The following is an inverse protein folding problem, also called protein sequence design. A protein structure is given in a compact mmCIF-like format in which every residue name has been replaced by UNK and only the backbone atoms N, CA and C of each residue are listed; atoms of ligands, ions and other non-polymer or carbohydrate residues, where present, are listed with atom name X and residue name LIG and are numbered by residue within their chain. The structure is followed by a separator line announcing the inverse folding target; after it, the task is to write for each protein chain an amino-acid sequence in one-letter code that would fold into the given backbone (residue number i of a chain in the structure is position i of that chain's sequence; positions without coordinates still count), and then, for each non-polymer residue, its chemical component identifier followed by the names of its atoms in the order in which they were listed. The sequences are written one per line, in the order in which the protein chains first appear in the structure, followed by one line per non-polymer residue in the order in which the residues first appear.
data_IF_512144487599
#
_entry.id   IF_512144487599
#
_cell.length_a   1.000
_cell.length_b   1.000
_cell.length_c   1.000
_cell.angle_alpha   90.00
_cell.angle_beta   90.00
_cell.angle_gamma   90.00
#
_symmetry.space_group_name_H-M   'P 1'
#
loop_
_entity.id
_entity.type
_entity.pdbx_description
1 polymer ?
#
# COMPACT_ATOMS: atom_id res chain seq x y z
N UNK A 1 0.95 16.94 25.88
CA UNK A 1 -0.09 16.53 24.09
C UNK A 1 0.38 14.52 24.70
N UNK A 2 -0.73 13.61 25.08
CA UNK A 2 -0.74 12.86 25.13
C UNK A 2 -0.95 12.52 23.24
N UNK A 3 0.12 12.18 22.49
CA UNK A 3 0.18 11.65 21.21
C UNK A 3 -0.24 9.97 21.26
N UNK A 4 -1.80 10.07 20.82
CA UNK A 4 -2.65 8.81 21.04
C UNK A 4 -1.36 7.56 20.39
N UNK A 5 -1.52 6.37 21.72
CA UNK A 5 -0.57 5.60 20.95
C UNK A 5 -1.21 4.01 19.68
N UNK A 6 -2.44 5.19 19.53
CA UNK A 6 -3.85 4.43 18.57
C UNK A 6 -2.92 4.18 17.06
N UNK A 7 -1.85 5.29 16.71
CA UNK A 7 -1.55 5.35 15.41
C UNK A 7 -0.22 4.37 15.06
N UNK A 8 0.53 4.35 16.10
CA UNK A 8 1.85 3.38 16.42
C UNK A 8 1.35 1.77 16.52
N UNK A 9 0.25 1.43 17.39
CA UNK A 9 -0.27 0.13 17.01
C UNK A 9 -1.08 0.26 15.80
N UNK A 10 -1.83 0.76 15.36
CA UNK A 10 -2.45 0.53 13.68
C UNK A 10 -1.55 0.32 13.16
N UNK A 11 -0.22 0.56 12.90
CA UNK A 11 0.87 0.50 11.87
C UNK A 11 1.43 -0.63 12.43
N UNK A 12 1.67 -1.37 13.20
CA UNK A 12 2.23 -2.19 13.91
C UNK A 12 1.02 -3.78 13.62
N UNK A 13 -0.15 -3.70 13.61
CA UNK A 13 -0.93 -4.63 13.05
C UNK A 13 -1.30 -4.19 12.00
N UNK A 14 -1.00 -3.42 11.31
CA UNK A 14 -1.08 -3.37 9.74
C UNK A 14 0.21 -4.17 8.96
N UNK A 15 0.84 -3.57 9.51
CA UNK A 15 2.46 -4.50 9.34
C UNK A 15 2.33 -5.76 9.42
N UNK A 16 1.91 -6.45 10.58
CA UNK A 16 1.18 -7.53 10.47
C UNK A 16 0.30 -8.24 9.78
N UNK A 17 -0.51 -7.63 9.48
CA UNK A 17 -1.10 -8.09 8.07
C UNK A 17 -0.79 -8.26 6.78
N UNK A 18 -0.32 -6.97 6.57
CA UNK A 18 1.11 -7.11 5.29
C UNK A 18 1.85 -8.20 5.20
N UNK A 19 2.57 -8.21 6.57
CA UNK A 19 3.50 -9.58 6.60
C UNK A 19 2.80 -11.01 6.73
N UNK A 20 1.61 -11.02 6.87
CA UNK A 20 0.90 -12.46 6.99
C UNK A 20 0.49 -12.77 5.67
N UNK A 21 0.20 -11.54 4.31
CA UNK A 21 -0.53 -11.78 3.20
C UNK A 21 1.13 -11.93 2.17
N UNK A 22 2.03 -11.29 2.78
CA UNK A 22 2.80 -11.49 1.87
C UNK A 22 4.26 -12.62 2.13
N UNK A 23 4.25 -12.75 3.09
CA UNK A 23 5.31 -14.12 3.67
C UNK A 23 4.90 -15.16 3.86
N UNK A 24 3.24 -15.53 3.68
CA UNK A 24 2.81 -16.92 3.79
C UNK A 24 3.33 -17.72 2.15
N UNK A 25 3.58 -18.79 2.07
CA UNK A 25 3.89 -19.54 1.34
C UNK A 25 2.61 -19.82 0.06
N UNK A 26 2.81 -19.41 -0.83
CA UNK A 26 1.41 -19.39 -2.13
C UNK A 26 1.06 -21.10 -1.97
N UNK A 27 0.19 -21.43 -1.65
CA UNK A 27 -0.17 -23.13 -1.90
C UNK A 27 -0.35 -22.94 -3.43
N UNK A 28 -0.09 -22.72 -4.16
CA UNK A 28 0.13 -22.64 -5.57
C UNK A 28 1.53 -22.41 -6.73
N UNK A 29 2.10 -22.97 -7.53
CA UNK A 29 3.29 -22.75 -8.30
C UNK A 29 3.75 -21.19 -8.44
N UNK A 30 4.85 -20.80 -8.42
CA UNK A 30 5.00 -19.52 -8.52
C UNK A 30 4.55 -18.76 -10.04
N UNK A 31 3.86 -17.46 -9.86
CA UNK A 31 3.21 -17.44 -11.02
C UNK A 31 1.67 -17.95 -11.61
N UNK A 32 1.10 -18.67 -10.57
CA UNK A 32 -0.25 -19.66 -11.24
C UNK A 32 -1.19 -19.40 -9.58
N UNK A 33 -2.39 -18.36 -10.32
CA UNK A 33 -3.19 -17.66 -8.98
C UNK A 33 -4.03 -19.16 -9.32
N UNK A 34 -4.97 -19.12 -8.11
CA UNK A 34 -6.15 -20.17 -7.63
C UNK A 34 -6.97 -20.05 -9.15
N UNK A 35 -8.13 -21.17 -9.27
CA UNK A 35 -9.06 -21.05 -9.95
C UNK A 35 -9.70 -19.94 -10.43
N UNK A 36 -10.14 -19.93 -8.56
CA UNK A 36 -11.15 -18.67 -8.45
C UNK A 36 -10.70 -17.33 -8.87
N UNK A 37 -9.06 -17.07 -8.98
CA UNK A 37 -8.71 -15.53 -9.36
C UNK A 37 -8.54 -15.42 -11.17
N UNK A 38 -8.45 -17.28 -11.76
CA UNK A 38 -8.54 -16.52 -13.20
C UNK A 38 -9.45 -16.72 -13.28
N UNK A 39 -10.50 -16.99 -12.59
CA UNK A 39 -11.93 -16.83 -13.51
C UNK A 39 -12.56 -15.71 -12.95
N UNK A 40 -12.11 -14.86 -11.93
CA UNK A 40 -12.11 -13.61 -11.50
C UNK A 40 -11.90 -12.57 -13.05
N UNK A 41 -10.46 -12.80 -13.04
CA UNK A 41 -10.00 -12.64 -14.21
C UNK A 41 -10.20 -12.83 -15.08
N UNK A 42 -10.92 -13.73 -15.76
CA UNK A 42 -11.56 -14.33 -17.21
C UNK A 42 -12.92 -13.29 -17.56
N UNK A 43 -13.47 -13.25 -16.44
CA UNK A 43 -14.67 -12.47 -16.33
C UNK A 43 -14.31 -11.00 -17.21
N UNK A 44 -13.18 -10.33 -16.07
CA UNK A 44 -13.30 -8.73 -15.98
C UNK A 44 -12.61 -8.73 -17.54
N UNK A 45 -11.49 -9.73 -18.44
CA UNK A 45 -11.13 -9.57 -19.53
C UNK A 45 -12.15 -10.03 -20.44
N UNK A 46 -13.37 -10.26 -20.42
CA UNK A 46 -13.95 -10.90 -21.39
C UNK A 46 -14.77 -9.73 -22.05
N UNK A 47 -14.50 -8.56 -22.41
CA UNK A 47 -14.71 -7.68 -23.28
C UNK A 47 -13.49 -7.11 -23.46
N UNK A 48 -13.72 -6.77 -24.83
CA UNK A 48 -12.48 -5.94 -25.81
C UNK A 48 -12.14 -4.86 -24.82
N UNK A 49 -12.59 -3.76 -24.29
CA UNK A 49 -12.91 -2.58 -23.36
C UNK A 49 -11.65 -2.74 -21.89
N UNK A 50 -11.82 -4.03 -21.29
CA UNK A 50 -11.48 -4.84 -20.44
C UNK A 50 -9.98 -6.11 -20.67
N UNK A 51 -10.19 -6.15 -21.70
CA UNK A 51 -9.03 -7.28 -21.98
C UNK A 51 -7.87 -6.85 -21.60
N UNK A 52 -7.47 -5.69 -21.32
CA UNK A 52 -5.94 -5.13 -20.65
C UNK A 52 -6.03 -5.64 -19.19
N UNK A 53 -7.23 -5.88 -18.62
CA UNK A 53 -7.15 -6.18 -17.01
C UNK A 53 -6.19 -8.05 -17.07
N UNK A 54 -5.49 -8.21 -16.62
CA UNK A 54 -4.47 -9.35 -16.88
C UNK A 54 -4.03 -9.49 -15.37
N UNK A 55 -3.54 -10.89 -15.10
CA UNK A 55 -3.21 -11.15 -13.92
C UNK A 55 -1.70 -10.21 -12.76
N UNK A 56 -1.28 -9.83 -13.65
CA UNK A 56 -0.45 -9.04 -13.26
C UNK A 56 -0.89 -7.41 -13.22
N UNK A 57 -1.92 -7.16 -13.74
CA UNK A 57 -2.37 -5.84 -13.70
C UNK A 57 -3.17 -5.97 -12.32
N UNK A 58 -3.56 -6.86 -12.07
CA UNK A 58 -4.72 -7.07 -10.71
C UNK A 58 -3.77 -7.26 -9.79
N UNK A 59 -2.31 -8.01 -9.44
CA UNK A 59 -1.52 -8.09 -8.89
C UNK A 59 -0.63 -6.51 -8.29
N UNK A 60 -0.31 -6.07 -9.27
CA UNK A 60 0.19 -4.75 -9.26
C UNK A 60 -0.66 -3.68 -8.52
N UNK A 61 -2.17 -3.66 -9.12
CA UNK A 61 -3.12 -3.04 -8.41
C UNK A 61 -3.30 -3.35 -6.88
N UNK A 62 -3.44 -4.38 -6.52
CA UNK A 62 -3.37 -5.52 -4.90
C UNK A 62 -2.41 -4.71 -4.43
N UNK A 63 -1.21 -5.07 -4.55
CA UNK A 63 -0.52 -4.31 -4.11
C UNK A 63 -0.23 -2.87 -3.78
N UNK A 64 -0.33 -2.32 -5.07
CA UNK A 64 -0.45 -0.62 -4.62
C UNK A 64 -1.43 -0.37 -3.43
N UNK A 65 -2.71 -1.17 -3.68
CA UNK A 65 -3.69 -0.79 -2.83
C UNK A 65 -3.72 -1.18 -1.67
N UNK A 66 -2.58 -2.65 -0.84
CA UNK A 66 -2.13 -2.87 0.09
C UNK A 66 -1.32 -1.74 0.42
N UNK A 67 -0.06 -0.94 -0.01
CA UNK A 67 0.26 -0.04 0.37
C UNK A 67 0.10 1.24 0.67
N UNK A 68 -1.12 1.68 0.10
CA UNK A 68 -1.82 3.26 0.04
C UNK A 68 -2.15 3.11 2.00
N UNK A 69 -2.62 2.44 2.66
CA UNK A 69 -2.99 2.49 4.44
C UNK A 69 -1.33 2.37 4.61
N UNK A 70 -0.68 1.71 4.20
CA UNK A 70 0.69 1.68 5.22
C UNK A 70 1.41 3.16 5.22
N UNK A 71 1.40 3.27 4.03
CA UNK A 71 1.85 5.21 3.58
C UNK A 71 1.46 6.23 4.32
N UNK A 72 -0.21 5.88 4.53
CA UNK A 72 -1.09 6.55 5.26
C UNK A 72 -0.51 6.89 6.41
N UNK A 73 -0.66 5.65 7.42
CA UNK A 73 -0.19 5.28 8.79
C UNK A 73 0.81 6.49 9.17
N UNK A 74 2.09 5.24 8.58
CA UNK A 74 3.24 6.03 8.57
C UNK A 74 3.47 7.44 8.36
N UNK A 75 3.10 8.17 7.52
CA UNK A 75 3.00 9.66 7.08
C UNK A 75 1.88 10.66 8.53
N UNK A 76 0.96 9.60 8.65
CA UNK A 76 0.08 10.56 10.00
C UNK A 76 0.94 10.44 11.19
N UNK A 77 1.87 9.56 11.52
CA UNK A 77 3.00 10.07 12.38
C UNK A 77 3.96 10.89 12.08
N UNK A 78 4.55 10.83 11.47
CA UNK A 78 5.95 11.80 11.01
C UNK A 78 5.35 13.61 11.19
N UNK A 79 5.95 14.67 11.54
CA UNK A 79 5.78 15.98 11.18
C UNK A 79 5.60 16.20 9.80
N UNK A 80 4.80 17.44 9.83
CA UNK A 80 3.92 17.92 8.30
C UNK A 80 5.32 18.25 6.95
N UNK A 81 6.46 18.43 7.41
CA UNK A 81 8.03 18.49 6.69
C UNK A 81 8.20 17.11 6.51
N UNK A 82 8.10 16.09 7.00
CA UNK A 82 8.53 14.92 6.90
C UNK A 82 7.65 13.88 6.67
N UNK A 83 6.14 14.07 6.07
CA UNK A 83 5.54 13.42 5.77
C UNK A 83 5.22 12.17 4.66
N UNK A 84 6.36 12.91 3.60
CA UNK A 84 6.68 12.32 2.16
C UNK A 84 7.78 10.84 2.60
N UNK A 85 8.85 11.31 3.59
CA UNK A 85 9.47 10.37 4.33
C UNK A 85 8.98 8.49 4.11
N UNK A 86 7.60 9.02 4.38
CA UNK A 86 6.45 7.68 4.73
C UNK A 86 6.83 6.45 3.38
N UNK A 87 7.24 7.35 2.00
CA UNK A 87 7.20 6.76 0.98
C UNK A 87 8.30 5.84 0.87
N UNK A 88 9.16 6.54 1.59
CA UNK A 88 11.18 5.88 1.90
C UNK A 88 10.99 4.37 2.37
N UNK A 89 9.98 4.59 3.43
CA UNK A 89 9.89 4.01 4.30
C UNK A 89 9.44 3.09 3.93
N UNK A 90 8.21 2.83 3.17
CA UNK A 90 7.57 1.56 2.70
C UNK A 90 8.36 1.23 1.50
N UNK A 91 8.82 1.76 0.82
CA UNK A 91 9.73 1.19 -0.07
C UNK A 91 10.74 0.54 0.44
N UNK A 92 11.43 0.65 1.40
CA UNK A 92 12.14 -0.07 2.73
C UNK A 92 11.18 -1.31 3.37
N UNK A 93 10.35 -1.11 3.26
CA UNK A 93 9.46 -2.35 4.22
C UNK A 93 9.22 -3.47 3.07
N UNK A 94 9.35 -2.84 1.70
CA UNK A 94 9.01 -3.75 0.61
C UNK A 94 10.05 -4.60 0.63
N UNK A 95 11.27 -3.58 0.05
CA UNK A 95 12.61 -4.26 0.40
C UNK A 95 13.08 -5.15 0.99
N UNK A 96 12.39 -5.42 2.24
CA UNK A 96 12.81 -6.37 3.22
C UNK A 96 11.82 -7.49 2.90
N UNK A 97 10.37 -7.36 2.82
CA UNK A 97 9.42 -8.14 2.20
C UNK A 97 10.40 -9.16 1.26
N UNK A 98 11.00 -8.50 0.30
CA UNK A 98 11.36 -8.91 -0.81
C UNK A 98 12.15 -9.86 -0.85
N UNK A 99 13.02 -9.48 0.11
CA UNK A 99 14.49 -10.05 0.80
C UNK A 99 13.99 -11.38 1.48
N UNK A 100 12.98 -11.06 2.40
CA UNK A 100 12.67 -12.36 3.44
C UNK A 100 12.02 -13.57 2.05
N UNK A 101 11.23 -13.07 1.14
CA UNK A 101 11.02 -14.19 0.16
C UNK A 101 12.09 -14.61 -0.46
N UNK A 102 13.13 -14.16 -1.14
CA UNK A 102 14.11 -14.30 -1.64
C UNK A 102 14.68 -15.73 -1.02
N UNK A 103 15.05 -14.92 0.40
CA UNK A 103 15.47 -15.89 1.21
C UNK A 103 15.16 -17.10 1.74
N UNK A 104 13.93 -17.33 2.03
CA UNK A 104 12.93 -18.12 2.96
C UNK A 104 11.75 -18.64 2.11
N UNK A 105 11.28 -17.68 1.00
CA UNK A 105 10.63 -18.96 0.16
C UNK A 105 10.82 -19.22 -1.13
N UNK A 106 11.70 -20.27 -1.30
CA UNK A 106 11.57 -20.85 -2.65
C UNK A 106 10.46 -20.83 -4.06
N UNK A 107 9.53 -21.16 -3.25
CA UNK A 107 8.38 -20.80 -4.35
C UNK A 107 7.60 -19.04 -4.25
N UNK A 108 8.07 -18.52 -4.30
CA UNK A 108 8.14 -17.12 -4.43
C UNK A 108 9.52 -16.33 -5.13
N UNK A 109 8.82 -15.86 -6.35
CA UNK A 109 10.35 -14.75 -7.40
C UNK A 109 10.52 -13.69 -7.05
N UNK A 110 11.20 -13.05 -6.55
CA UNK A 110 11.15 -11.55 -5.92
C UNK A 110 11.17 -11.17 -7.10
N UNK A 111 10.23 -9.69 -7.13
CA UNK A 111 9.68 -9.37 -8.47
C UNK A 111 10.22 -7.45 -8.31
N UNK A 112 10.92 -7.04 -9.02
CA UNK A 112 10.82 -5.64 -9.24
C UNK A 112 9.58 -4.78 -9.40
N UNK A 113 8.92 -5.49 -9.88
CA UNK A 113 7.41 -5.15 -10.20
C UNK A 113 6.71 -4.59 -8.67
N UNK A 114 7.21 -5.48 -7.68
CA UNK A 114 6.31 -5.09 -6.35
C UNK A 114 7.20 -4.10 -5.98
N UNK A 115 8.19 -4.13 -6.17
CA UNK A 115 8.64 -2.93 -5.21
C UNK A 115 8.27 -1.49 -5.63
N UNK A 116 7.91 -1.58 -6.71
CA UNK A 116 7.45 0.10 -7.91
C UNK A 116 6.00 -0.22 -7.42
N UNK A 117 5.07 -1.01 -7.04
CA UNK A 117 3.80 -1.71 -7.21
C UNK A 117 3.65 -0.71 -5.31
N UNK A 118 4.23 -1.07 -4.50
CA UNK A 118 4.58 -1.06 -2.99
C UNK A 118 4.98 0.32 -2.64
N UNK A 119 6.46 0.94 -3.36
CA UNK A 119 6.35 2.31 -3.16
C UNK A 119 5.57 3.34 -4.04
N UNK A 120 4.60 2.80 -4.73
CA UNK A 120 3.68 3.96 -5.45
C UNK A 120 2.64 4.11 -4.17
N UNK A 121 2.44 3.04 -3.54
CA UNK A 121 1.12 2.89 -3.08
C UNK A 121 1.26 3.67 -1.67
N UNK A 122 2.60 3.17 -1.18
CA UNK A 122 2.78 4.49 0.00
C UNK A 122 3.04 5.55 -0.19
N UNK A 123 3.65 5.70 -1.42
CA UNK A 123 3.77 7.38 -2.11
C UNK A 123 2.16 8.07 -1.80
N UNK A 124 1.31 7.44 -2.28
CA UNK A 124 -0.06 7.66 -2.88
C UNK A 124 -0.69 8.12 -1.28
N UNK A 125 -0.47 7.16 -0.27
CA UNK A 125 -0.74 7.27 0.95
C UNK A 125 -0.23 7.99 1.87
N UNK A 126 0.85 8.62 1.65
CA UNK A 126 1.42 9.53 2.32
C UNK A 126 1.25 10.98 1.98
N UNK A 127 0.91 10.90 0.30
CA UNK A 127 0.21 12.29 -0.36
C UNK A 127 -0.84 12.45 0.12
N UNK A 128 -2.09 11.40 0.00
CA UNK A 128 -3.53 11.84 0.73
C UNK A 128 -3.38 11.97 2.04
N UNK A 129 -2.27 11.78 2.50
CA UNK A 129 -2.37 12.51 4.36
C UNK A 129 -1.87 14.42 4.10
N UNK A 130 -0.97 14.38 3.53
CA UNK A 130 -0.51 16.02 3.15
C UNK A 130 -1.99 16.57 2.33
N UNK A 131 -2.36 15.93 1.50
CA UNK A 131 -3.78 17.05 0.74
C UNK A 131 -4.78 17.56 1.75
N UNK A 132 -5.36 16.03 2.33
CA UNK A 132 -6.04 15.90 3.38
C UNK A 132 -5.99 16.89 4.60
N UNK A 133 -4.89 17.23 4.99
CA UNK A 133 -4.37 17.90 5.98
C UNK A 133 -4.10 19.61 5.75
N UNK A 134 -3.69 19.81 4.48
CA UNK A 134 -3.95 21.20 3.48
C UNK A 134 -5.01 21.84 3.64
N UNK A 135 -6.02 20.97 3.21
CA UNK A 135 -7.52 20.74 3.23
C UNK A 135 -8.11 21.38 4.65
N UNK A 136 -8.06 20.64 5.38
CA UNK A 136 -8.06 20.95 6.64
C UNK A 136 -8.01 22.68 7.47
N UNK A 137 -6.80 22.52 7.28
CA UNK A 137 -6.37 23.82 7.54
C UNK A 137 -6.91 25.42 6.73
N UNK A 138 -7.21 25.21 5.40
CA UNK A 138 -7.73 25.95 4.75
C UNK A 138 -9.64 26.08 5.17
N UNK A 139 -10.29 25.23 5.36
CA UNK A 139 -11.28 25.40 5.84
C UNK A 139 -11.64 26.02 7.68
N UNK A 140 -10.39 25.40 8.11
CA UNK A 140 -10.37 25.91 9.69
C UNK A 140 -9.88 28.12 9.32
N UNK A 141 -9.07 28.69 8.31
CA UNK A 141 -9.04 29.52 8.38
C UNK A 141 -10.52 30.74 7.63
N UNK A 142 -11.17 29.88 7.16
CA UNK A 142 -11.76 30.33 6.46
C UNK A 142 -13.30 30.89 7.04
N UNK A 143 -13.55 29.94 8.10
CA UNK A 143 -14.48 29.69 9.55
C UNK A 143 -14.22 31.05 10.25
N UNK A 144 -12.26 31.32 10.54
CA UNK A 144 -12.08 32.21 11.56
C UNK A 144 -12.06 33.73 10.83
N UNK A 145 -12.16 33.58 9.75
CA UNK A 145 -12.31 35.00 8.60
C UNK A 145 -13.86 35.56 8.28
N UNK A 146 -15.22 34.73 8.75
CA UNK A 146 -16.30 34.71 8.39
C UNK A 146 -16.83 35.07 9.94
N UNK A 147 -16.10 34.85 11.04
CA UNK A 147 -16.60 35.16 12.35
C UNK A 147 -15.65 36.46 13.16
N UNK A 148 -15.31 37.01 12.42
CA UNK A 148 -15.09 38.43 12.30
C UNK A 148 -15.70 39.39 11.92
#
# INVERSE_FOLDING_TARGET
MRRSRILPVATLVYLGIVALITLTPAPYPAGQPSALVRGIIAFLASTPVTSWFTFDVAEFTANVLMFVPLGALLAAQLPPRRRLLAAVIGLGVSVAIETIQLLALPSRVADVRDLVSNGTGALLGALLVVVLARSSLRLRKDRTAHAR
#
